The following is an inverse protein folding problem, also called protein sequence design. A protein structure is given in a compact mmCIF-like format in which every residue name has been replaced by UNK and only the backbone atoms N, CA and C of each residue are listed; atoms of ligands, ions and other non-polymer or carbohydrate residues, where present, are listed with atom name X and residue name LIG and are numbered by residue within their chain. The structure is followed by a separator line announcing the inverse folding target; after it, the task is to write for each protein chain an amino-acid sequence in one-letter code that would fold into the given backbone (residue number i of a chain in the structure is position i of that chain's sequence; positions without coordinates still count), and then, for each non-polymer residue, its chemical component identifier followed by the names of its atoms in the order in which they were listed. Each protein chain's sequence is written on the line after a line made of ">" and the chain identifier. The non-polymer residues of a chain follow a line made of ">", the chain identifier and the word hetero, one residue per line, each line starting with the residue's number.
data_IF_043406162016
#
_entry.id   IF_043406162016
#
_cell.length_a   1.000
_cell.length_b   1.000
_cell.length_c   1.000
_cell.angle_alpha   90.00
_cell.angle_beta   90.00
_cell.angle_gamma   90.00
#
_symmetry.space_group_name_H-M   'P 1'
#
loop_
_entity.id
_entity.type
_entity.pdbx_description
1 polymer ?
#
# COMPACT_ATOMS: atom_id res chain seq x y z
N UNK A 1 2.26 -33.53 -8.35
CA UNK A 1 3.06 -32.60 -9.62
C UNK A 1 3.32 -31.22 -8.62
N UNK A 2 4.94 -31.26 -8.18
CA UNK A 2 5.75 -30.02 -7.30
C UNK A 2 6.15 -29.08 -8.17
N UNK A 3 4.98 -28.17 -8.88
CA UNK A 3 5.04 -26.75 -9.08
C UNK A 3 4.55 -25.63 -8.28
N UNK A 4 4.63 -24.67 -8.03
CA UNK A 4 4.27 -23.60 -7.53
C UNK A 4 3.63 -23.01 -6.25
N UNK A 5 4.89 -23.49 -5.09
CA UNK A 5 4.98 -22.82 -3.83
C UNK A 5 6.04 -21.98 -4.04
N UNK A 6 5.85 -20.81 -4.71
CA UNK A 6 6.70 -19.58 -5.01
C UNK A 6 6.01 -18.90 -3.75
N UNK A 7 7.28 -19.01 -2.40
CA UNK A 7 6.68 -17.79 -1.87
C UNK A 7 7.40 -16.69 -2.26
N UNK A 8 5.70 -16.15 -2.17
CA UNK A 8 5.79 -14.61 -2.43
C UNK A 8 6.21 -13.79 -1.18
N UNK A 9 8.06 -13.68 -2.33
CA UNK A 9 8.83 -12.93 -1.32
C UNK A 9 8.65 -11.51 -0.94
N UNK A 10 8.07 -10.59 -2.04
CA UNK A 10 7.63 -8.96 -2.44
C UNK A 10 6.03 -9.50 -2.34
N UNK A 11 5.54 -8.60 -1.32
CA UNK A 11 3.82 -8.13 -1.94
C UNK A 11 4.38 -5.88 -1.97
N UNK A 12 3.49 -5.37 -2.93
CA UNK A 12 3.31 -4.40 -2.70
C UNK A 12 2.17 -3.82 -3.04
N UNK A 13 2.17 -2.93 -2.02
CA UNK A 13 1.19 -1.68 -2.07
C UNK A 13 1.18 -0.14 -2.31
N UNK A 14 0.37 0.03 -3.49
CA UNK A 14 0.28 1.57 -3.67
C UNK A 14 -0.87 2.07 -3.31
N UNK A 15 -0.19 3.50 -3.23
CA UNK A 15 -1.38 4.62 -2.56
C UNK A 15 -1.56 5.80 -3.31
N UNK A 16 -2.78 6.40 -4.08
CA UNK A 16 -2.77 7.16 -4.96
C UNK A 16 -3.20 8.69 -3.43
N UNK A 17 -3.00 9.36 -2.89
CA UNK A 17 -3.11 10.33 -1.97
C UNK A 17 -3.75 11.81 -2.55
N UNK A 18 -3.91 11.83 -4.03
CA UNK A 18 -4.26 13.41 -4.37
C UNK A 18 -5.81 13.40 -4.64
N UNK A 19 -6.22 12.32 -4.56
CA UNK A 19 -7.73 12.10 -5.29
C UNK A 19 -8.78 12.60 -3.39
N UNK A 20 -9.39 13.48 -3.32
CA UNK A 20 -10.45 13.81 -2.37
C UNK A 20 -11.08 12.98 -2.48
N UNK A 21 -11.86 12.25 -1.35
CA UNK A 21 -12.71 11.32 -0.92
C UNK A 21 -13.66 12.56 -0.64
N UNK A 22 -14.43 12.96 -1.65
CA UNK A 22 -15.67 13.46 -1.61
C UNK A 22 -16.97 13.26 -1.64
N UNK A 23 -18.12 13.37 -1.75
CA UNK A 23 -19.04 12.22 -2.60
C UNK A 23 -19.26 12.29 -4.55
N UNK A 24 -19.38 14.00 -4.18
CA UNK A 24 -18.96 14.23 -5.64
C UNK A 24 -17.98 14.04 -6.36
N UNK A 25 -16.66 13.92 -6.14
CA UNK A 25 -15.39 13.04 -6.58
C UNK A 25 -15.39 11.89 -6.72
N UNK A 26 -16.34 10.69 -5.80
CA UNK A 26 -16.29 9.19 -5.53
C UNK A 26 -17.66 9.16 -7.24
N UNK A 27 -18.57 10.06 -7.08
CA UNK A 27 -19.46 10.20 -8.49
C UNK A 27 -19.06 10.03 -9.67
N UNK A 28 -17.79 11.59 -9.71
CA UNK A 28 -16.85 11.57 -10.67
C UNK A 28 -16.00 10.63 -11.18
N UNK A 29 -15.72 10.02 -10.52
CA UNK A 29 -14.70 8.81 -10.96
C UNK A 29 -15.36 7.60 -11.03
N UNK A 30 -16.46 7.31 -10.48
CA UNK A 30 -17.14 6.17 -11.00
C UNK A 30 -17.09 5.28 -12.00
N UNK A 31 -16.67 6.14 -13.22
CA UNK A 31 -16.76 5.04 -14.79
C UNK A 31 -15.26 5.62 -14.86
N UNK A 32 -14.22 5.62 -13.80
CA UNK A 32 -12.82 5.34 -13.57
C UNK A 32 -12.56 4.50 -12.92
N UNK A 33 -13.57 4.36 -11.93
CA UNK A 33 -13.20 2.56 -10.97
C UNK A 33 -13.83 1.69 -12.04
N UNK A 34 -14.73 1.39 -12.25
CA UNK A 34 -15.29 0.46 -13.42
C UNK A 34 -14.49 0.13 -14.18
N UNK A 35 -13.88 1.23 -14.76
CA UNK A 35 -12.35 0.95 -16.22
C UNK A 35 -11.64 0.27 -15.54
N UNK A 36 -11.26 0.92 -14.36
CA UNK A 36 -10.02 0.18 -13.80
C UNK A 36 -10.30 -1.46 -13.20
N UNK A 37 -11.46 -1.54 -12.92
CA UNK A 37 -11.69 -2.78 -12.78
C UNK A 37 -12.15 -3.80 -13.45
N UNK A 38 -12.67 -3.31 -14.28
CA UNK A 38 -12.61 -4.17 -16.05
C UNK A 38 -11.24 -4.40 -16.33
N UNK A 39 -10.36 -3.35 -16.63
CA UNK A 39 -9.30 -3.45 -16.86
C UNK A 39 -8.43 -4.51 -15.62
N UNK A 40 -8.34 -4.27 -14.61
CA UNK A 40 -7.97 -5.84 -13.44
C UNK A 40 -8.59 -6.69 -14.12
N UNK A 41 -9.91 -7.43 -14.38
CA UNK A 41 -10.34 -8.56 -14.84
C UNK A 41 -10.12 -9.39 -16.15
N UNK A 42 -9.32 -8.09 -17.04
CA UNK A 42 -9.34 -8.64 -18.75
C UNK A 42 -7.87 -8.84 -18.25
N UNK A 43 -6.41 -7.84 -17.77
CA UNK A 43 -5.60 -7.89 -17.83
C UNK A 43 -4.85 -8.72 -16.96
N UNK A 44 -5.11 -8.22 -15.55
CA UNK A 44 -5.13 -9.05 -14.68
C UNK A 44 -3.64 -7.73 -13.66
N UNK A 45 -3.41 -6.77 -14.15
CA UNK A 45 -3.18 -5.33 -14.09
C UNK A 45 -4.19 -3.85 -13.85
N UNK A 46 -3.12 -3.53 -12.64
CA UNK A 46 -4.02 -1.80 -12.20
C UNK A 46 -3.37 -1.37 -13.41
N UNK A 47 -4.95 -0.07 -13.83
CA UNK A 47 -4.72 0.26 -15.10
C UNK A 47 -4.14 1.54 -15.12
N UNK A 48 -3.54 2.21 -13.85
CA UNK A 48 -2.62 3.43 -13.71
C UNK A 48 -1.42 3.23 -14.33
N UNK A 49 -1.05 1.88 -13.32
CA UNK A 49 0.78 1.62 -13.28
C UNK A 49 0.83 0.41 -14.23
N UNK A 50 -0.05 -0.29 -14.60
CA UNK A 50 0.44 -1.57 -15.33
C UNK A 50 1.14 -2.85 -14.40
N UNK A 51 1.00 -2.92 -13.28
CA UNK A 51 1.29 -3.67 -12.30
C UNK A 51 0.42 -4.22 -11.94
N UNK A 52 0.73 -5.92 -11.51
CA UNK A 52 -0.39 -6.57 -11.10
C UNK A 52 -0.90 -6.23 -9.41
N UNK A 53 -0.15 -4.99 -9.07
CA UNK A 53 -0.78 -4.41 -7.83
C UNK A 53 -1.48 -3.70 -8.15
N UNK A 54 -2.65 -3.50 -7.56
CA UNK A 54 -4.00 -2.68 -7.29
C UNK A 54 -3.46 -1.35 -6.78
N UNK A 55 -3.74 -0.08 -7.50
CA UNK A 55 -3.33 0.60 -6.71
C UNK A 55 -4.94 1.34 -5.65
N UNK A 56 -4.51 1.31 -4.90
CA UNK A 56 -5.36 1.96 -3.24
C UNK A 56 -5.72 3.49 -3.65
N UNK A 57 -6.51 3.85 -3.27
CA UNK A 57 -7.35 5.70 -3.58
C UNK A 57 -7.13 6.03 -1.79
N UNK A 58 -6.76 7.17 -1.28
CA UNK A 58 -6.34 7.32 -0.36
C UNK A 58 -5.11 7.51 0.32
N UNK A 59 -5.50 7.54 2.04
CA UNK A 59 -3.75 7.64 2.67
C UNK A 59 -4.02 5.78 3.30
N UNK A 60 -2.50 5.60 3.62
CA UNK A 60 -2.76 4.07 3.81
C UNK A 60 -3.44 3.85 5.26
N UNK A 61 -4.52 2.84 5.64
CA UNK A 61 -4.54 2.49 6.79
C UNK A 61 -4.07 1.76 7.66
N UNK A 62 -2.46 2.96 8.37
CA UNK A 62 -1.30 2.00 8.92
C UNK A 62 -1.72 1.62 10.00
N UNK A 63 -2.48 2.20 11.16
CA UNK A 63 -2.76 1.45 11.91
C UNK A 63 -3.55 -0.41 12.05
N UNK A 64 -4.39 -0.45 10.73
CA UNK A 64 -4.36 -1.90 10.15
C UNK A 64 -3.60 -2.82 9.89
N UNK A 65 -2.44 -2.16 8.81
CA UNK A 65 -1.24 -2.88 8.21
C UNK A 65 -0.32 -3.12 9.57
N UNK A 66 0.10 -2.18 10.18
CA UNK A 66 1.00 -2.50 11.29
C UNK A 66 0.68 -3.31 12.20
N UNK A 67 -0.94 -3.38 12.62
CA UNK A 67 -1.43 -4.46 13.36
C UNK A 67 -1.72 -5.88 12.95
N UNK A 68 -1.45 -5.88 11.45
CA UNK A 68 -1.52 -7.53 10.79
C UNK A 68 -0.27 -7.60 10.79
N UNK A 69 0.84 -6.89 10.55
CA UNK A 69 2.57 -7.09 10.39
C UNK A 69 2.76 -7.61 12.11
N UNK A 70 2.03 -6.88 13.06
CA UNK A 70 2.54 -7.32 14.24
C UNK A 70 1.95 -8.76 14.43
N UNK A 71 0.73 -9.34 13.79
CA UNK A 71 0.24 -10.63 14.59
C UNK A 71 1.22 -11.59 13.68
N UNK A 72 1.66 -10.72 12.39
CA UNK A 72 1.96 -12.36 11.24
C UNK A 72 3.51 -12.20 11.19
N UNK A 73 4.43 -11.37 11.85
CA UNK A 73 5.44 -11.91 11.93
C UNK A 73 6.22 -11.59 13.53
N UNK A 74 7.17 -12.18 13.67
CA UNK A 74 7.75 -12.39 15.23
C UNK A 74 8.82 -10.73 14.97
N UNK A 75 9.65 -10.21 14.18
CA UNK A 75 9.95 -8.85 14.05
C UNK A 75 10.24 -8.16 12.59
N UNK A 76 9.54 -7.28 12.84
CA UNK A 76 9.85 -6.18 11.71
C UNK A 76 10.33 -5.47 11.40
N UNK A 77 11.22 -5.11 10.36
CA UNK A 77 12.04 -3.82 10.46
C UNK A 77 11.23 -2.86 9.36
N UNK A 78 11.20 -1.90 9.78
CA UNK A 78 10.77 -0.74 8.63
C UNK A 78 11.66 0.36 8.01
N UNK A 79 11.99 0.33 6.68
CA UNK A 79 12.68 1.53 6.08
C UNK A 79 11.69 2.73 5.25
N UNK A 80 11.93 3.81 5.67
CA UNK A 80 11.72 4.64 5.25
C UNK A 80 12.24 5.63 4.01
N UNK A 81 11.52 6.07 3.24
CA UNK A 81 12.35 7.10 2.30
C UNK A 81 10.70 7.83 1.68
N UNK A 82 11.38 9.17 1.77
CA UNK A 82 10.28 10.33 1.55
C UNK A 82 10.20 11.63 2.65
N UNK A 83 8.81 12.31 2.94
CA UNK A 83 9.15 13.46 3.55
C UNK A 83 9.00 13.28 4.98
N UNK A 84 9.24 14.29 5.78
CA UNK A 84 9.57 14.55 7.23
C UNK A 84 8.08 13.90 7.81
N UNK A 85 6.85 14.49 7.83
CA UNK A 85 5.46 14.23 8.36
C UNK A 85 5.14 12.95 8.17
N UNK A 86 5.48 12.21 7.10
CA UNK A 86 5.08 11.06 6.88
C UNK A 86 6.26 9.93 7.62
N UNK A 87 7.38 10.34 7.45
CA UNK A 87 8.81 9.73 8.29
C UNK A 87 8.07 9.98 10.26
N UNK A 88 7.91 10.74 11.02
CA UNK A 88 7.02 10.64 11.48
C UNK A 88 5.88 10.11 12.07
N UNK A 89 4.69 10.21 11.30
CA UNK A 89 3.58 9.13 11.05
C UNK A 89 4.05 7.42 11.16
N UNK A 90 5.12 7.09 9.95
CA UNK A 90 5.37 5.61 10.12
C UNK A 90 6.23 5.16 11.94
N UNK A 91 7.25 6.31 12.29
CA UNK A 91 7.88 6.17 13.34
C UNK A 91 7.15 5.80 14.47
N UNK A 92 5.93 6.77 14.62
CA UNK A 92 4.94 6.69 15.45
C UNK A 92 3.94 5.01 15.62
N UNK A 93 4.01 4.70 14.60
CA UNK A 93 3.24 3.35 14.11
C UNK A 93 4.16 2.14 14.71
N UNK A 94 5.90 2.50 14.15
CA UNK A 94 6.78 1.44 14.97
C UNK A 94 7.17 1.41 15.71
N UNK A 95 6.87 2.51 16.78
CA UNK A 95 6.96 2.98 18.36
C UNK A 95 6.02 1.91 19.05
N UNK A 96 4.92 2.19 18.49
CA UNK A 96 3.72 1.36 19.23
C UNK A 96 3.17 -0.01 18.98
N UNK A 97 4.26 -0.33 17.90
CA UNK A 97 4.40 -1.90 17.60
C UNK A 97 5.66 -2.67 17.72
N UNK A 98 6.69 -1.96 17.97
CA UNK A 98 8.06 -2.24 18.62
C UNK A 98 8.98 -2.78 17.70
N UNK A 99 8.37 -2.17 16.09
CA UNK A 99 9.29 -2.34 15.14
C UNK A 99 10.33 -1.52 14.64
N UNK A 100 11.61 -2.04 14.22
CA UNK A 100 12.88 -1.25 14.36
C UNK A 100 12.75 -0.65 13.07
N UNK A 101 12.83 0.91 13.41
CA UNK A 101 12.36 1.71 12.28
C UNK A 101 14.24 2.69 12.06
N UNK A 102 13.65 2.63 10.32
CA UNK A 102 14.94 3.15 10.14
C UNK A 102 14.59 4.30 8.90
N UNK A 103 15.15 5.33 8.67
CA UNK A 103 14.64 6.53 7.60
C UNK A 103 16.39 6.53 7.06
N UNK A 104 15.65 6.20 5.93
CA UNK A 104 16.94 6.30 4.75
C UNK A 104 16.94 7.56 3.82
N UNK A 105 18.57 7.68 3.35
CA UNK A 105 18.40 8.99 2.59
C UNK A 105 17.38 9.00 1.16
N UNK A 106 17.38 9.72 0.24
CA UNK A 106 16.72 9.71 -0.81
C UNK A 106 18.01 9.83 -1.33
N UNK A 107 18.16 8.97 -2.87
CA UNK A 107 19.20 9.11 -3.53
C UNK A 107 19.08 10.04 -4.50
#
# INVERSE_FOLDING_TARGET
>A
NSQEQRSRYLDIHLYCTSIRSNEQTMLGNLPYNLVANMYEVIRHEDVHTQLRTPTHVGRPPWKLLFAKFKAEHRSTNVFFTGNRIMADEIKKHCDEHSFRFQNEPYF
#
